data_IF_829252391101
#
_entry.id   IF_829252391101
#
_cell.length_a   1.000
_cell.length_b   1.000
_cell.length_c   1.000
_cell.angle_alpha   90.00
_cell.angle_beta   90.00
_cell.angle_gamma   90.00
#
_symmetry.space_group_name_H-M   'P 1'
#
loop_
_entity.id
_entity.type
_entity.pdbx_description
1 polymer ?
#
# COMPACT_ATOMS: atom_id res chain seq x y z
N UNK A 1 -0.52 -5.92 -8.51
CA UNK A 1 -0.61 -5.90 -9.90
C UNK A 1 -1.85 -5.28 -10.58
N UNK A 2 -1.92 -4.63 -11.59
CA UNK A 2 -2.82 -3.70 -12.11
C UNK A 2 -3.15 -4.46 -13.52
N UNK A 3 -4.43 -4.55 -13.80
CA UNK A 3 -5.20 -4.83 -15.02
C UNK A 3 -5.33 -3.54 -15.90
N UNK A 4 -4.88 -3.36 -16.75
CA UNK A 4 -5.01 -1.64 -17.47
C UNK A 4 -6.22 -1.87 -18.28
N UNK A 5 -6.82 -0.73 -18.38
CA UNK A 5 -7.67 -0.30 -19.65
C UNK A 5 -7.60 0.82 -20.67
N UNK A 6 -6.66 0.84 -21.18
CA UNK A 6 -6.63 1.36 -22.62
C UNK A 6 -6.90 0.17 -24.30
N UNK A 7 -7.08 0.78 -25.00
CA UNK A 7 -7.63 0.36 -26.22
C UNK A 7 -5.99 -0.48 -26.76
N UNK A 8 -5.09 0.49 -26.55
CA UNK A 8 -3.62 0.62 -27.05
C UNK A 8 -3.01 0.49 -25.70
N UNK A 9 -3.08 -0.14 -24.37
CA UNK A 9 -2.18 -0.48 -23.41
C UNK A 9 -1.50 -2.03 -23.31
N UNK A 10 -1.79 -2.80 -24.43
CA UNK A 10 -1.94 -3.83 -24.31
C UNK A 10 -1.58 -4.82 -26.43
N UNK A 11 -0.90 -4.47 -26.78
CA UNK A 11 -0.92 -5.24 -28.06
C UNK A 11 -1.07 -6.75 -27.95
N UNK A 12 -1.65 -7.57 -28.98
CA UNK A 12 -2.04 -8.75 -28.80
C UNK A 12 -1.07 -9.65 -28.49
N UNK A 13 0.24 -9.73 -28.58
CA UNK A 13 1.39 -10.06 -27.24
C UNK A 13 1.40 -10.80 -26.25
N UNK A 14 0.16 -9.72 -25.34
CA UNK A 14 -0.08 -9.92 -23.92
C UNK A 14 -0.59 -10.63 -23.16
N UNK A 15 -1.13 -11.22 -23.62
CA UNK A 15 -2.43 -12.07 -23.04
C UNK A 15 -1.44 -12.97 -22.33
N UNK A 16 -1.03 -13.48 -22.79
CA UNK A 16 -0.27 -15.23 -22.18
C UNK A 16 0.86 -14.09 -20.79
N UNK A 17 1.65 -13.24 -21.00
CA UNK A 17 2.25 -12.68 -20.28
C UNK A 17 1.40 -11.95 -19.21
N UNK A 18 0.11 -11.60 -19.48
CA UNK A 18 -0.25 -10.65 -18.11
C UNK A 18 -1.19 -12.13 -17.65
N UNK A 19 -1.55 -13.18 -18.03
CA UNK A 19 -1.99 -14.55 -17.53
C UNK A 19 -0.83 -15.03 -16.53
N UNK A 20 0.60 -15.20 -17.01
CA UNK A 20 1.86 -15.51 -16.58
C UNK A 20 2.01 -14.79 -15.40
N UNK A 21 2.46 -13.62 -15.69
CA UNK A 21 2.40 -12.50 -14.53
C UNK A 21 0.90 -12.69 -13.42
N UNK A 22 0.04 -12.83 -14.05
CA UNK A 22 -1.35 -12.79 -12.47
C UNK A 22 -1.38 -14.11 -11.97
N UNK A 23 -0.58 -14.92 -12.89
CA UNK A 23 -0.83 -16.26 -11.69
C UNK A 23 0.72 -16.32 -10.99
N UNK A 24 1.35 -15.82 -11.00
CA UNK A 24 2.74 -15.94 -10.50
C UNK A 24 2.51 -14.85 -9.08
N UNK A 25 1.76 -13.95 -9.05
CA UNK A 25 1.73 -13.24 -8.06
C UNK A 25 1.00 -13.93 -7.64
N UNK A 26 -0.34 -14.30 -8.03
CA UNK A 26 -1.09 -15.16 -6.90
C UNK A 26 -0.57 -16.60 -6.03
N UNK A 27 0.55 -17.13 -6.76
CA UNK A 27 1.52 -18.01 -6.45
C UNK A 27 2.28 -17.83 -5.26
N UNK A 28 2.83 -16.30 -4.92
CA UNK A 28 3.55 -15.85 -4.25
C UNK A 28 2.76 -14.63 -3.08
N UNK A 29 0.97 -15.16 -3.01
CA UNK A 29 0.45 -14.16 -2.24
C UNK A 29 0.30 -13.24 -2.33
N UNK A 30 0.41 -12.91 -3.80
CA UNK A 30 -0.08 -11.19 -4.31
C UNK A 30 -1.46 -10.97 -4.96
N UNK A 31 -2.04 -10.20 -5.01
CA UNK A 31 -2.92 -9.60 -5.46
C UNK A 31 -3.04 -9.26 -6.84
N UNK A 32 -4.05 -9.42 -7.63
CA UNK A 32 -4.25 -8.40 -8.49
C UNK A 32 -6.01 -7.98 -8.25
N UNK A 33 -5.38 -6.29 -8.98
CA UNK A 33 -6.36 -5.33 -9.00
C UNK A 33 -6.59 -4.79 -10.08
N UNK A 34 -8.16 -4.55 -10.50
CA UNK A 34 -8.38 -4.00 -11.52
C UNK A 34 -7.71 -2.33 -11.50
N UNK A 35 -7.64 -2.18 -12.45
CA UNK A 35 -6.95 -0.43 -13.06
C UNK A 35 -7.77 0.08 -14.02
N UNK A 36 -8.33 1.46 -13.50
CA UNK A 36 -8.67 2.20 -14.66
C UNK A 36 -8.66 3.60 -14.73
N UNK A 37 -8.50 4.14 -15.96
CA UNK A 37 -8.78 5.77 -16.53
C UNK A 37 -9.71 6.31 -16.40
N UNK A 38 -9.81 7.81 -15.98
CA UNK A 38 -10.81 8.38 -15.95
C UNK A 38 -10.36 9.98 -16.63
N UNK A 39 -10.24 10.10 -18.05
CA UNK A 39 -10.01 11.01 -18.45
C UNK A 39 -11.87 11.86 -18.70
N UNK A 40 -11.54 13.51 -18.09
CA UNK A 40 -12.53 14.59 -18.15
C UNK A 40 -14.40 14.11 -18.14
N UNK A 41 -14.47 12.96 -18.69
CA UNK A 41 -15.60 12.57 -19.11
C UNK A 41 -16.21 11.67 -18.28
N UNK A 42 -17.29 12.01 -16.81
CA UNK A 42 -17.62 10.95 -15.82
C UNK A 42 -17.75 9.15 -16.35
N UNK A 43 -17.08 8.94 -17.06
CA UNK A 43 -17.48 7.76 -17.38
C UNK A 43 -16.23 6.94 -17.31
N UNK A 44 -16.03 5.08 -16.87
CA UNK A 44 -15.74 4.77 -16.78
C UNK A 44 -15.49 3.71 -18.29
N UNK A 45 -13.94 3.80 -18.93
CA UNK A 45 -13.79 2.56 -19.80
C UNK A 45 -13.34 1.27 -19.01
N UNK A 46 -14.22 0.60 -19.23
CA UNK A 46 -14.07 -0.78 -18.62
C UNK A 46 -13.95 -1.75 -19.78
N UNK A 47 -12.82 -2.44 -20.39
CA UNK A 47 -12.21 -3.46 -20.56
C UNK A 47 -12.70 -4.74 -20.59
N UNK A 48 -14.44 -5.00 -20.74
CA UNK A 48 -15.03 -5.98 -21.13
C UNK A 48 -14.73 -7.09 -21.25
N UNK A 49 -13.97 -7.11 -22.94
CA UNK A 49 -13.40 -8.20 -23.47
C UNK A 49 -12.08 -9.38 -22.60
N UNK A 50 -11.17 -8.01 -21.96
CA UNK A 50 -10.14 -8.29 -20.62
C UNK A 50 -11.11 -9.21 -19.43
N UNK A 51 -11.85 -8.42 -18.98
CA UNK A 51 -12.32 -8.96 -17.69
C UNK A 51 -13.35 -10.50 -17.73
N UNK A 52 -13.83 -10.35 -19.19
CA UNK A 52 -14.57 -12.20 -19.82
C UNK A 52 -13.23 -13.04 -19.90
N UNK A 53 -12.42 -12.67 -20.35
CA UNK A 53 -10.94 -13.40 -20.75
C UNK A 53 -10.11 -14.02 -19.18
N UNK A 54 -10.14 -12.75 -18.12
CA UNK A 54 -9.52 -12.94 -17.04
C UNK A 54 -10.53 -13.70 -16.25
N UNK A 55 -12.04 -13.80 -16.04
CA UNK A 55 -12.42 -14.64 -15.61
C UNK A 55 -12.92 -15.96 -15.93
N UNK A 56 -12.89 -15.94 -16.89
CA UNK A 56 -12.34 -17.66 -17.81
C UNK A 56 -11.26 -18.56 -17.02
N UNK A 57 -10.25 -17.96 -16.85
CA UNK A 57 -8.76 -18.29 -16.56
C UNK A 57 -8.56 -18.39 -14.72
N UNK A 58 -9.49 -16.55 -14.34
CA UNK A 58 -9.11 -16.91 -12.62
C UNK A 58 -10.88 -17.45 -11.70
N UNK A 59 -11.68 -18.09 -12.23
CA UNK A 59 -12.98 -17.99 -12.57
C UNK A 59 -13.40 -18.28 -10.60
N UNK A 60 -12.32 -18.22 -10.09
CA UNK A 60 -12.18 -18.37 -8.24
C UNK A 60 -11.78 -17.37 -7.40
N UNK A 61 -10.95 -16.48 -8.69
CA UNK A 61 -10.87 -15.18 -7.83
C UNK A 61 -11.44 -14.11 -7.99
N UNK A 62 -11.25 -13.60 -6.54
CA UNK A 62 -12.78 -12.14 -6.86
C UNK A 62 -11.38 -10.65 -6.49
N UNK A 63 -11.93 -9.90 -7.15
CA UNK A 63 -11.13 -8.48 -7.42
C UNK A 63 -11.51 -7.86 -6.65
N UNK A 64 -10.81 -7.43 -5.17
CA UNK A 64 -11.09 -6.48 -4.09
C UNK A 64 -10.91 -5.04 -4.22
N UNK A 65 -9.56 -4.89 -4.86
CA UNK A 65 -9.31 -3.42 -5.13
C UNK A 65 -9.37 -2.57 -6.03
N UNK A 66 -9.54 -1.63 -6.79
CA UNK A 66 -9.36 -1.04 -7.39
C UNK A 66 -7.80 0.30 -7.23
N UNK A 67 -7.14 0.60 -8.59
CA UNK A 67 -6.18 1.34 -8.41
C UNK A 67 -6.68 2.31 -9.62
N UNK A 68 -6.81 4.09 -9.16
CA UNK A 68 -6.59 4.59 -10.20
C UNK A 68 -5.44 5.17 -10.89
N UNK A 69 -5.25 4.61 -12.28
CA UNK A 69 -4.08 5.06 -12.95
C UNK A 69 -3.68 6.68 -13.60
N UNK A 70 -4.94 7.13 -14.14
CA UNK A 70 -4.98 8.42 -14.38
C UNK A 70 -6.69 8.88 -14.29
N UNK A 71 -6.33 10.29 -13.99
CA UNK A 71 -7.83 10.58 -13.90
C UNK A 71 -8.48 11.27 -12.58
N UNK A 72 -9.23 11.69 -12.70
CA UNK A 72 -10.11 12.25 -11.20
C UNK A 72 -11.00 10.91 -11.08
N UNK A 73 -11.30 10.81 -9.72
CA UNK A 73 -12.09 9.98 -9.33
C UNK A 73 -12.93 9.95 -8.21
N UNK A 74 -14.28 9.85 -8.35
CA UNK A 74 -15.03 10.57 -7.53
C UNK A 74 -16.81 9.09 -7.24
N UNK A 75 -17.40 9.97 -6.00
CA UNK A 75 -18.64 8.64 -6.17
C UNK A 75 -19.34 8.15 -7.03
N UNK A 76 -19.59 9.51 -8.14
CA UNK A 76 -20.16 8.85 -9.31
C UNK A 76 -19.15 7.45 -10.16
N UNK A 77 -18.18 7.88 -10.56
CA UNK A 77 -17.25 6.52 -10.99
C UNK A 77 -17.15 5.78 -10.26
N UNK A 78 -17.43 5.73 -8.59
CA UNK A 78 -17.02 4.56 -8.07
C UNK A 78 -18.22 3.84 -7.97
N UNK A 79 -19.38 4.42 -8.11
CA UNK A 79 -20.91 3.53 -8.08
C UNK A 79 -20.96 2.86 -9.66
N UNK A 80 -20.28 3.70 -10.76
CA UNK A 80 -20.43 2.70 -11.95
C UNK A 80 -19.45 1.42 -11.77
N UNK A 81 -18.36 1.62 -11.05
CA UNK A 81 -17.62 0.47 -10.48
C UNK A 81 -18.20 -0.69 -9.80
N UNK A 82 -19.14 -0.22 -8.82
CA UNK A 82 -19.78 -1.36 -8.22
C UNK A 82 -20.98 -1.97 -8.62
N UNK A 83 -21.52 -1.23 -9.95
CA UNK A 83 -22.25 -1.79 -11.26
C UNK A 83 -22.03 -3.05 -11.37
N UNK A 84 -20.77 -2.78 -11.84
CA UNK A 84 -19.56 -4.14 -12.47
C UNK A 84 -19.11 -5.11 -11.28
N UNK A 85 -18.24 -4.71 -10.23
CA UNK A 85 -17.69 -5.09 -9.20
C UNK A 85 -18.17 -4.91 -8.23
N UNK A 86 -18.97 -5.80 -7.58
CA UNK A 86 -19.46 -5.35 -6.31
C UNK A 86 -18.88 -5.61 -4.97
N UNK A 87 -17.59 -6.69 -5.28
CA UNK A 87 -16.39 -6.59 -4.10
C UNK A 87 -15.42 -5.52 -3.83
N UNK A 88 -15.52 -4.55 -4.88
CA UNK A 88 -14.28 -3.70 -4.68
C UNK A 88 -15.07 -2.54 -3.49
N UNK A 89 -14.24 -2.52 -2.72
CA UNK A 89 -14.17 -1.74 -0.94
C UNK A 89 -12.77 -1.28 -0.93
N UNK A 90 -11.83 -1.24 -1.56
CA UNK A 90 -10.33 -0.36 -1.42
C UNK A 90 -9.89 0.45 -2.51
N UNK A 91 -10.04 1.55 -2.99
CA UNK A 91 -9.58 2.42 -3.71
C UNK A 91 -8.17 2.81 -3.38
N UNK A 92 -6.77 2.54 -4.53
CA UNK A 92 -5.59 3.26 -4.48
C UNK A 92 -5.50 4.51 -5.43
N UNK A 93 -5.06 5.25 -4.61
CA UNK A 93 -4.94 6.66 -5.41
C UNK A 93 -3.32 7.14 -5.43
N UNK A 94 -3.29 7.95 -5.70
CA UNK A 94 -1.52 8.91 -5.25
C UNK A 94 -1.75 9.66 -3.59
N UNK A 95 -0.67 10.14 -3.25
CA UNK A 95 -0.70 10.67 -2.26
C UNK A 95 -0.37 12.40 -2.69
N UNK A 96 -0.26 12.66 -3.64
CA UNK A 96 0.43 13.62 -4.75
C UNK A 96 0.30 13.75 -6.16
N UNK A 97 0.03 14.80 -6.77
CA UNK A 97 -0.09 14.76 -8.28
C UNK A 97 -0.75 16.25 -8.67
N UNK A 98 -0.99 15.68 -9.77
CA UNK A 98 -1.98 17.31 -10.55
C UNK A 98 -3.12 16.98 -10.05
N UNK A 99 -4.00 17.55 -9.74
CA UNK A 99 -5.41 17.32 -8.92
C UNK A 99 -6.66 17.37 -10.72
N UNK A 100 -5.77 17.74 -11.23
CA UNK A 100 -6.65 18.10 -12.64
C UNK A 100 -7.27 16.57 -13.31
N UNK A 101 -5.72 15.71 -13.45
CA UNK A 101 -5.33 14.38 -14.10
C UNK A 101 -4.78 12.95 -13.21
N UNK A 102 -4.52 13.61 -11.73
CA UNK A 102 -4.49 12.47 -10.84
C UNK A 102 -5.65 12.40 -9.79
N UNK A 103 -5.99 11.30 -9.00
CA UNK A 103 -7.09 10.96 -8.40
C UNK A 103 -5.99 10.71 -6.89
N UNK A 104 -6.07 12.26 -6.17
CA UNK A 104 -5.17 12.22 -5.18
C UNK A 104 -6.02 12.07 -4.00
N UNK A 105 -5.44 11.28 -2.87
CA UNK A 105 -6.45 10.41 -1.38
C UNK A 105 -5.04 10.37 -0.50
N UNK A 106 -5.98 10.64 0.87
CA UNK A 106 -5.14 10.38 2.13
C UNK A 106 -5.13 8.60 2.47
N UNK A 107 -4.36 8.09 3.26
CA UNK A 107 -4.91 6.60 3.90
C UNK A 107 -6.26 6.74 5.12
N UNK A 108 -7.21 6.09 4.67
CA UNK A 108 -8.69 6.47 5.54
C UNK A 108 -10.15 5.54 4.96
N UNK A 109 -11.00 6.16 5.44
CA UNK A 109 -11.89 5.21 5.15
C UNK A 109 -12.83 6.21 4.86
N UNK A 110 -14.03 6.17 3.82
CA UNK A 110 -14.96 7.38 3.66
C UNK A 110 -16.84 6.06 3.77
N UNK A 111 -17.52 6.35 4.13
CA UNK A 111 -18.70 5.72 3.85
C UNK A 111 -19.01 4.77 3.07
N UNK A 112 -18.18 4.41 2.20
CA UNK A 112 -18.54 3.74 0.84
C UNK A 112 -17.21 3.05 0.90
N UNK A 113 -16.30 3.29 0.45
CA UNK A 113 -14.66 2.74 0.54
C UNK A 113 -13.25 3.10 0.95
N UNK A 114 -12.60 2.38 1.40
CA UNK A 114 -10.99 2.76 2.09
C UNK A 114 -10.11 3.29 0.71
N UNK A 115 -9.48 4.17 1.24
CA UNK A 115 -8.17 4.64 -0.14
C UNK A 115 -6.73 4.30 0.98
N UNK A 116 -6.27 4.06 -0.28
CA UNK A 116 -5.05 4.05 0.40
C UNK A 116 -3.95 4.22 -0.82
N UNK A 117 -2.98 5.24 -0.32
CA UNK A 117 -2.20 6.12 -1.47
C UNK A 117 -1.20 5.66 -2.13
N UNK A 118 -0.76 5.59 -2.91
CA UNK A 118 0.83 5.79 -3.80
C UNK A 118 1.56 6.69 -3.23
N UNK A 119 3.05 6.29 -2.50
CA UNK A 119 3.79 7.47 -1.90
C UNK A 119 4.92 8.00 -3.27
N UNK A 120 5.44 7.28 -4.05
CA UNK A 120 6.30 7.12 -4.92
C UNK A 120 6.38 6.08 -5.88
N UNK A 121 6.45 6.95 -7.14
CA UNK A 121 6.93 5.73 -7.70
C UNK A 121 7.55 5.67 -9.37
N UNK A 122 8.11 4.35 -9.63
CA UNK A 122 9.22 4.62 -10.92
C UNK A 122 10.21 3.60 -10.05
N UNK A 123 11.24 3.68 -11.04
CA UNK A 123 12.68 2.71 -10.59
C UNK A 123 13.88 3.32 -9.95
N UNK A 124 13.94 4.75 -10.22
CA UNK A 124 15.15 5.73 -9.68
C UNK A 124 14.89 6.43 -8.49
N UNK A 125 15.82 6.13 -7.18
CA UNK A 125 15.40 6.74 -5.89
C UNK A 125 15.62 8.01 -5.83
N UNK A 126 16.95 8.87 -6.60
CA UNK A 126 17.18 9.68 -6.16
C UNK A 126 16.47 11.03 -6.65
N UNK A 127 14.95 10.60 -7.45
CA UNK A 127 14.63 12.07 -7.74
C UNK A 127 13.53 12.37 -6.94
N UNK A 128 13.81 12.28 -5.19
CA UNK A 128 13.11 12.66 -4.09
C UNK A 128 12.51 11.49 -3.60
N UNK A 129 11.90 10.18 -4.38
CA UNK A 129 11.42 9.18 -3.86
C UNK A 129 11.95 8.63 -2.19
N UNK A 130 12.93 8.58 -2.42
CA UNK A 130 13.72 8.43 -0.98
C UNK A 130 13.20 9.29 0.05
N UNK A 131 13.16 10.58 -0.01
CA UNK A 131 12.48 11.40 0.85
C UNK A 131 11.18 11.29 1.70
N UNK A 132 10.80 11.02 0.31
CA UNK A 132 8.67 11.27 0.41
C UNK A 132 8.16 9.54 1.26
N UNK A 133 9.47 8.59 1.11
CA UNK A 133 9.30 7.53 1.48
C UNK A 133 9.89 7.20 3.05
N UNK A 134 10.99 7.79 3.62
CA UNK A 134 10.92 8.22 4.51
C UNK A 134 10.31 9.36 5.68
N UNK A 135 9.80 10.32 4.46
CA UNK A 135 9.03 10.78 5.46
C UNK A 135 7.43 10.36 5.26
N UNK A 136 6.83 9.05 5.01
CA UNK A 136 5.52 8.66 4.97
C UNK A 136 5.78 7.85 5.79
N UNK A 137 6.85 7.23 5.93
CA UNK A 137 7.15 5.48 7.21
C UNK A 137 7.49 6.59 8.24
N UNK A 138 7.63 7.48 8.38
CA UNK A 138 7.86 8.22 10.04
C UNK A 138 6.57 9.01 10.65
N UNK A 139 5.90 9.51 9.58
CA UNK A 139 4.72 9.95 9.42
C UNK A 139 3.13 9.22 10.09
N UNK A 140 3.41 8.44 8.76
CA UNK A 140 1.88 7.39 9.14
C UNK A 140 2.81 5.94 9.20
N UNK A 141 4.10 5.04 9.32
CA UNK A 141 4.33 4.20 9.42
C UNK A 141 3.92 2.80 8.40
N UNK A 142 3.50 3.30 6.90
CA UNK A 142 2.82 2.65 5.66
C UNK A 142 3.87 2.86 5.04
N UNK A 143 4.42 1.80 3.89
CA UNK A 143 4.97 2.07 2.20
C UNK A 143 4.23 1.88 1.31
N UNK A 144 3.70 2.43 0.50
CA UNK A 144 3.19 1.91 -1.10
C UNK A 144 4.05 2.71 -2.32
N UNK A 145 4.27 1.70 -3.18
CA UNK A 145 5.84 2.46 -4.18
C UNK A 145 4.69 1.04 -5.46
N UNK A 146 5.14 2.55 -6.42
CA UNK A 146 4.54 1.68 -7.57
C UNK A 146 5.72 1.74 -8.38
N UNK A 147 5.67 0.45 -9.11
CA UNK A 147 6.57 -0.15 -10.42
C UNK A 147 5.93 -0.19 -11.28
N UNK A 148 6.54 0.20 -12.66
CA UNK A 148 5.46 -0.26 -14.06
C UNK A 148 6.27 -1.01 -14.57
N UNK A 149 5.71 -2.18 -15.13
CA UNK A 149 6.62 -3.32 -15.80
C UNK A 149 6.78 -2.92 -17.20
N UNK A 150 6.20 -1.90 -17.80
CA UNK A 150 6.41 -1.75 -18.90
C UNK A 150 7.66 -0.72 -19.10
N UNK A 151 7.76 -0.04 -18.11
CA UNK A 151 9.28 0.75 -18.09
C UNK A 151 10.51 0.00 -17.80
N UNK A 152 10.03 -1.27 -16.70
CA UNK A 152 11.50 -2.42 -16.14
C UNK A 152 11.66 -3.34 -17.30
N UNK A 153 10.58 -3.80 -17.91
CA UNK A 153 11.11 -4.78 -18.90
C UNK A 153 11.65 -3.81 -20.39
N UNK A 154 11.64 -2.41 -20.28
CA UNK A 154 12.31 -1.74 -21.44
C UNK A 154 10.97 -1.57 -22.91
N UNK A 155 10.28 -1.89 -22.81
CA UNK A 155 9.24 -1.80 -23.76
C UNK A 155 9.29 -0.33 -24.13
N UNK A 156 9.72 0.78 -23.87
CA UNK A 156 9.52 1.68 -24.57
C UNK A 156 10.45 2.32 -24.96
N UNK A 157 9.97 2.81 -25.81
CA UNK A 157 11.83 3.69 -26.72
C UNK A 157 12.56 4.56 -26.02
N UNK A 158 13.82 4.14 -26.01
CA UNK A 158 14.99 4.97 -25.42
C UNK A 158 14.62 4.51 -24.17
N UNK A 159 14.13 3.68 -23.60
CA UNK A 159 14.52 3.33 -22.31
C UNK A 159 15.87 2.29 -22.22
N UNK A 160 16.30 1.93 -21.26
CA UNK A 160 17.20 1.10 -20.37
C UNK A 160 16.98 -0.19 -20.20
N UNK A 161 17.84 -1.14 -20.80
CA UNK A 161 17.60 -2.73 -20.58
C UNK A 161 16.98 -3.71 -19.39
N UNK A 162 16.37 -4.24 -19.28
CA UNK A 162 16.09 -5.24 -18.68
C UNK A 162 17.45 -5.53 -17.41
N UNK A 163 18.45 -5.72 -17.85
CA UNK A 163 19.91 -5.86 -16.87
C UNK A 163 20.33 -4.64 -16.31
N UNK A 164 19.84 -3.58 -17.04
CA UNK A 164 20.33 -2.34 -16.87
C UNK A 164 19.30 -2.13 -15.07
N UNK A 165 18.14 -2.19 -15.49
CA UNK A 165 17.06 -1.46 -14.68
C UNK A 165 16.86 -2.50 -13.47
N UNK A 166 16.88 -3.39 -13.53
CA UNK A 166 17.47 -4.58 -12.64
C UNK A 166 18.02 -3.77 -11.20
N UNK A 167 19.15 -3.40 -11.35
CA UNK A 167 20.21 -3.01 -10.46
C UNK A 167 19.22 -1.94 -9.85
N UNK A 168 18.22 -1.01 -10.04
CA UNK A 168 17.15 -0.29 -9.26
C UNK A 168 16.32 -0.84 -8.81
N UNK A 169 15.96 -2.32 -8.98
CA UNK A 169 14.81 -2.70 -8.01
C UNK A 169 16.18 -3.44 -6.35
N UNK A 170 17.51 -3.64 -7.00
CA UNK A 170 18.11 -4.38 -6.07
C UNK A 170 18.44 -3.08 -4.77
N UNK A 171 18.47 -1.59 -5.58
CA UNK A 171 18.91 -0.33 -5.13
C UNK A 171 17.81 -0.03 -4.15
N UNK A 172 16.58 -0.54 -4.75
CA UNK A 172 15.13 -0.05 -3.70
C UNK A 172 15.55 -1.23 -2.47
N UNK A 173 15.78 -2.62 -2.97
CA UNK A 173 15.67 -3.49 -1.85
C UNK A 173 16.89 -2.98 -0.89
N UNK A 174 17.75 -2.61 -0.99
CA UNK A 174 19.00 -2.20 -0.38
C UNK A 174 18.81 -1.08 0.31
N UNK A 175 18.22 0.26 -0.10
CA UNK A 175 18.03 1.33 0.65
C UNK A 175 16.63 1.69 1.51
N UNK A 176 15.47 0.84 0.84
CA UNK A 176 14.28 0.84 1.38
C UNK A 176 13.62 -0.39 2.12
N UNK A 177 13.98 -1.64 1.27
CA UNK A 177 13.22 -2.89 2.08
C UNK A 177 14.00 -3.23 3.12
N UNK A 178 15.35 -3.58 2.85
CA UNK A 178 16.42 -4.12 4.11
C UNK A 178 16.25 -2.94 5.30
N UNK A 179 16.29 -1.56 5.22
CA UNK A 179 15.99 -1.07 6.32
C UNK A 179 14.87 -1.31 7.18
N UNK A 180 13.54 -1.76 6.54
CA UNK A 180 12.25 -1.44 6.88
C UNK A 180 11.59 -3.18 7.21
N UNK A 181 12.80 -4.03 7.52
CA UNK A 181 12.40 -5.22 7.34
C UNK A 181 10.97 -5.83 9.06
N UNK A 182 11.43 -4.64 9.55
CA UNK A 182 9.87 -4.62 10.76
C UNK A 182 8.65 -4.38 10.39
N UNK A 183 8.60 -3.87 9.08
CA UNK A 183 7.06 -3.57 8.42
C UNK A 183 6.98 -4.96 7.82
N UNK A 184 5.54 -5.34 8.09
CA UNK A 184 4.52 -6.23 7.22
C UNK A 184 3.99 -6.02 6.07
N UNK A 185 4.38 -6.97 5.00
CA UNK A 185 4.08 -6.80 3.97
C UNK A 185 2.50 -7.23 3.57
N UNK A 186 1.64 -6.66 3.15
CA UNK A 186 0.45 -7.09 2.79
C UNK A 186 -0.24 -6.91 1.77
N UNK A 187 -1.00 -7.62 0.92
CA UNK A 187 -1.92 -6.93 0.23
C UNK A 187 -2.92 -5.97 0.44
N UNK A 188 -3.35 -5.24 -1.38
CA UNK A 188 -4.20 -4.23 -0.75
C UNK A 188 -5.28 -3.93 0.26
N UNK A 189 -6.32 -5.22 -0.34
CA UNK A 189 -7.21 -5.96 0.25
C UNK A 189 -7.04 -6.36 2.06
N UNK A 190 -6.11 -6.84 2.15
CA UNK A 190 -5.58 -7.21 3.39
C UNK A 190 -5.44 -5.81 4.45
N UNK A 191 -5.06 -4.79 3.58
CA UNK A 191 -4.80 -3.17 4.42
C UNK A 191 -5.87 -3.09 4.78
N UNK A 192 -7.21 -3.32 4.68
CA UNK A 192 -8.34 -2.51 5.12
C UNK A 192 -8.18 -3.01 6.73
N UNK A 193 -8.00 -4.00 7.34
CA UNK A 193 -7.84 -4.42 8.60
C UNK A 193 -6.81 -3.28 9.41
N UNK A 194 -5.81 -3.13 8.76
CA UNK A 194 -4.67 -2.15 9.11
C UNK A 194 -5.40 -0.96 9.28
N UNK A 195 -5.81 0.02 8.49
CA UNK A 195 -6.59 0.94 8.06
C UNK A 195 -7.70 1.31 9.34
N UNK A 196 -8.48 -0.02 9.33
CA UNK A 196 -9.54 -0.18 10.34
C UNK A 196 -8.51 0.19 12.25
N UNK A 197 -7.62 -0.37 12.06
CA UNK A 197 -7.04 -1.06 13.45
C UNK A 197 -6.37 0.58 13.60
N UNK A 198 -5.90 1.66 12.69
CA UNK A 198 -5.65 2.79 12.96
C UNK A 198 -7.00 4.10 13.23
N UNK A 199 -7.81 3.98 12.37
CA UNK A 199 -8.58 4.79 12.73
C UNK A 199 -9.96 4.60 13.87
N UNK A 200 -9.98 2.92 14.42
CA UNK A 200 -10.89 2.67 15.88
C UNK A 200 -9.99 2.68 16.83
N UNK A 201 -8.63 2.78 16.57
CA UNK A 201 -8.21 2.82 18.08
C UNK A 201 -7.89 4.41 18.72
N UNK A 202 -8.73 3.58 20.10
CA UNK A 202 -8.44 4.65 21.61
C UNK A 202 -7.44 4.39 22.36
N UNK A 203 -6.78 5.46 22.46
CA UNK A 203 -5.25 5.40 23.36
C UNK A 203 -6.10 6.44 24.33
N UNK A 204 -5.26 6.12 25.36
CA UNK A 204 -4.65 7.26 26.94
C UNK A 204 -3.64 6.99 27.06
N UNK A 205 -2.64 7.59 27.46
CA UNK A 205 -1.78 6.86 28.07
C UNK A 205 -1.60 7.52 29.37
N UNK A 206 -0.10 7.45 30.71
CA UNK A 206 0.35 8.51 31.79
C UNK A 206 1.70 7.86 31.78
N UNK A 207 1.80 8.46 32.53
CA UNK A 207 3.42 8.20 33.14
C UNK A 207 3.96 8.93 34.48
N UNK A 208 4.37 8.32 35.43
CA UNK A 208 4.58 8.26 36.18
C UNK A 208 6.22 8.03 36.52
N UNK A 209 7.02 9.00 36.87
CA UNK A 209 8.54 8.45 37.50
C UNK A 209 9.08 7.78 36.01
N UNK A 210 9.58 6.64 35.94
CA UNK A 210 9.87 5.88 35.22
C UNK A 210 8.93 5.10 34.47
N UNK A 211 7.56 4.77 34.62
CA UNK A 211 6.82 4.04 34.39
C UNK A 211 5.55 5.07 33.19
N UNK A 212 4.99 4.15 32.27
CA UNK A 212 4.82 4.80 30.58
C UNK A 212 3.13 3.56 31.43
N UNK A 213 2.15 4.02 31.65
CA UNK A 213 1.08 2.91 31.38
C UNK A 213 0.41 3.46 30.20
N UNK A 214 0.11 2.60 29.06
CA UNK A 214 -0.51 2.71 27.92
C UNK A 214 -1.59 1.88 28.07
N UNK A 215 -3.21 2.40 27.94
CA UNK A 215 -4.11 1.66 27.53
C UNK A 215 -5.20 1.88 26.39
N UNK A 216 -5.11 0.44 25.22
CA UNK A 216 -5.42 0.50 24.17
C UNK A 216 -6.60 0.03 24.11
N UNK A 217 -7.67 0.37 23.66
CA UNK A 217 -8.95 0.19 23.87
C UNK A 217 -9.21 0.25 21.79
N UNK A 218 -9.94 -1.35 21.47
CA UNK A 218 -10.44 -1.17 20.20
C UNK A 218 -9.20 -1.77 18.83
N UNK A 219 -7.96 -1.88 19.74
CA UNK A 219 -6.92 -2.29 18.90
C UNK A 219 -6.67 -3.77 18.40
N UNK A 220 -5.98 -3.78 17.11
CA UNK A 220 -6.13 -4.95 16.38
C UNK A 220 -5.06 -6.25 16.51
N UNK A 221 -4.86 -7.17 16.55
CA UNK A 221 -3.44 -8.12 16.99
C UNK A 221 -2.43 -7.75 16.20
N UNK A 222 -0.97 -7.59 16.85
CA UNK A 222 -0.29 -6.98 16.44
C UNK A 222 -0.13 -5.59 15.91
N UNK A 223 -1.23 -4.66 16.47
CA UNK A 223 -0.70 -3.25 16.30
C UNK A 223 -0.27 -2.34 16.72
N UNK A 224 1.03 -1.46 15.97
CA UNK A 224 2.55 -1.21 16.44
C UNK A 224 2.06 0.38 16.44
N UNK A 225 3.55 1.02 17.58
CA UNK A 225 3.55 1.85 17.41
C UNK A 225 4.99 2.25 17.62
N UNK A 226 5.47 3.34 17.55
CA UNK A 226 6.83 4.07 17.64
C UNK A 226 6.32 4.55 18.63
N UNK A 227 7.56 3.95 19.50
CA UNK A 227 7.77 4.93 20.63
C UNK A 227 9.05 5.25 20.50
N UNK A 228 8.45 6.62 21.04
CA UNK A 228 9.94 7.62 21.08
C UNK A 228 10.85 7.44 22.55
N UNK A 229 12.15 7.48 23.32
CA UNK A 229 12.61 7.54 24.33
C UNK A 229 13.67 7.60 24.10
N UNK A 230 14.74 8.93 25.08
CA UNK A 230 16.01 8.29 25.19
C UNK A 230 16.70 7.20 26.60
N UNK A 231 15.48 6.79 27.13
CA UNK A 231 15.89 5.46 28.09
C UNK A 231 15.72 4.36 27.33
N UNK A 232 16.17 3.44 28.33
CA UNK A 232 16.09 1.93 27.94
C UNK A 232 14.90 1.51 28.90
N UNK A 233 14.17 0.83 27.43
CA UNK A 233 13.22 -0.86 28.29
C UNK A 233 13.83 -0.99 29.32
N UNK A 234 13.59 -1.45 30.11
CA UNK A 234 13.90 -2.39 31.31
C UNK A 234 12.68 -3.17 31.46
N UNK A 235 11.64 -2.82 31.28
CA UNK A 235 10.79 -4.36 31.59
C UNK A 235 9.36 -3.34 31.19
N UNK A 236 8.70 -4.36 29.91
CA UNK A 236 6.88 -3.93 29.19
C UNK A 236 6.48 -5.31 29.65
N UNK A 237 5.03 -4.79 29.88
CA UNK A 237 3.83 -5.39 30.36
C UNK A 237 2.81 -5.09 29.13
N UNK A 238 2.21 -6.36 28.49
CA UNK A 238 1.23 -6.13 27.57
C UNK A 238 1.62 -5.34 26.00
N UNK A 239 2.93 -5.61 25.81
CA UNK A 239 2.97 -5.76 24.30
C UNK A 239 4.81 -6.16 24.16
N UNK A 240 5.53 -6.40 23.24
CA UNK A 240 6.57 -6.82 22.59
C UNK A 240 7.37 -5.80 22.05
N UNK A 241 8.30 -5.35 22.18
CA UNK A 241 9.11 -4.43 21.69
C UNK A 241 10.49 -5.00 20.37
N UNK A 242 10.64 -4.26 19.51
CA UNK A 242 12.08 -4.21 18.90
C UNK A 242 12.69 -2.64 18.52
N UNK A 243 14.05 -2.53 19.49
CA UNK A 243 14.85 -1.32 19.41
C UNK A 243 15.33 -1.35 17.94
N UNK A 244 14.86 -0.50 17.05
CA UNK A 244 14.98 -0.12 15.76
C UNK A 244 16.43 1.04 16.28
N UNK A 245 16.54 2.02 16.48
CA UNK A 245 17.73 2.89 16.75
C UNK A 245 17.58 3.25 18.56
N UNK A 246 18.54 4.18 18.99
CA UNK A 246 19.01 4.50 20.10
C UNK A 246 17.30 5.32 20.94
N UNK A 247 16.70 5.80 19.77
CA UNK A 247 15.55 6.57 20.08
C UNK A 247 14.08 5.88 20.17
N UNK A 248 13.98 4.64 19.11
CA UNK A 248 13.09 4.27 18.50
C UNK A 248 12.81 2.93 18.69
N UNK A 249 11.73 2.73 19.18
CA UNK A 249 11.23 1.32 19.62
C UNK A 249 10.02 1.32 18.63
N UNK A 250 10.04 -0.07 18.31
CA UNK A 250 8.22 -0.40 17.73
C UNK A 250 7.73 -1.12 18.47
N UNK A 251 6.66 -1.29 18.80
CA UNK A 251 6.12 -1.76 20.08
C UNK A 251 4.76 -2.31 19.36
N UNK A 252 4.65 -4.08 19.53
CA UNK A 252 3.82 -4.38 19.40
C UNK A 252 2.65 -4.59 20.44
N UNK A 253 1.70 -4.12 20.60
CA UNK A 253 0.69 -4.36 21.26
C UNK A 253 -0.51 -5.93 21.23
N UNK A 254 -0.07 -6.49 23.01
CA UNK A 254 -0.83 -8.07 22.91
C UNK A 254 -1.97 -7.59 23.88
N UNK A 255 -1.68 -6.65 24.76
CA UNK A 255 -2.83 -6.67 25.95
C UNK A 255 -3.47 -4.75 25.64
N UNK A 256 -4.96 -4.85 25.99
CA UNK A 256 -5.45 -3.39 26.04
C UNK A 256 -5.25 -2.36 27.34
N UNK A 257 -4.05 -2.87 28.40
CA UNK A 257 -2.94 -2.00 29.41
C UNK A 257 -1.91 -2.80 29.21
N UNK A 258 -0.69 -1.55 28.28
CA UNK A 258 0.14 -2.03 28.22
C UNK A 258 0.94 -0.79 29.49
N UNK A 259 2.27 -1.99 30.07
CA UNK A 259 3.24 -0.98 31.48
C UNK A 259 4.59 -0.97 30.88
N UNK A 260 5.63 0.17 30.52
CA UNK A 260 6.80 -0.05 30.18
C UNK A 260 7.54 0.58 31.44
N UNK A 261 8.41 0.18 32.18
CA UNK A 261 9.19 0.62 32.48
C UNK A 261 10.72 0.80 32.01
N UNK A 262 10.97 1.91 32.31
CA UNK A 262 12.42 2.80 31.78
C UNK A 262 13.59 2.93 32.92
N UNK A 263 14.53 2.95 32.05
CA UNK A 263 16.25 3.10 33.02
C UNK A 263 16.92 4.00 32.05
N UNK A 264 17.48 5.08 33.15
CA UNK A 264 18.87 5.42 32.37
C UNK A 264 19.42 4.66 32.19
#
# INVERSE_FOLDING_TARGET
MVAASLKDSFPELTNNLFYTISKSSMQYDGEVVYAGNFYNDEKIYINNKFSESFNEVFNKYIINGFAVQFGIFNEKIYSQIKERFNCINIIRGNLTGNEKDTYICTLGKNDEYYNFPTISYGDELDNGSLWDISSMISSQGFLSHLFDINVLMGLEEGNKTWNERIKYIDDFEDRVLKPLKWLESCTLSENIRYIDGYINLKYRWKVDDDVITLVCDDFIENQAFYFRTDKLIEKIEGAEYLKINDYYYLMKIKDSVVKINLKK
#
